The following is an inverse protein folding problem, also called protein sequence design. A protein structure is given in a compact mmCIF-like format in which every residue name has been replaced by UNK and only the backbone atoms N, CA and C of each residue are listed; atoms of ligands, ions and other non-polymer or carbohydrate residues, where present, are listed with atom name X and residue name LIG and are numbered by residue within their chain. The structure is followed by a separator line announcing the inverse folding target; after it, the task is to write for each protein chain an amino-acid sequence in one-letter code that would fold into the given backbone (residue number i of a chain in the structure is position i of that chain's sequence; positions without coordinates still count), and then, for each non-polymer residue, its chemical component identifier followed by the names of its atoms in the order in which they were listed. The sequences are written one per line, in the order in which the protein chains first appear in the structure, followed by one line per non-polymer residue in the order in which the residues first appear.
data_IF_997947609650
#
_entry.id   IF_997947609650
#
_cell.length_a   1.000
_cell.length_b   1.000
_cell.length_c   1.000
_cell.angle_alpha   90.00
_cell.angle_beta   90.00
_cell.angle_gamma   90.00
#
_symmetry.space_group_name_H-M   'P 1'
#
loop_
_entity.id
_entity.type
_entity.pdbx_description
1 polymer ?
#
# COMPACT_ATOMS: atom_id res chain seq x y z
N UNK A 1 7.33 10.58 -4.46
CA UNK A 1 7.96 11.21 -3.85
C UNK A 1 7.38 12.82 -3.92
N UNK A 2 7.22 13.72 -3.38
CA UNK A 2 6.83 15.32 -3.18
C UNK A 2 7.49 15.73 -2.37
N UNK A 3 8.52 16.53 -2.84
CA UNK A 3 9.20 17.37 -1.94
C UNK A 3 9.47 18.85 -2.19
N UNK A 4 9.62 20.01 -1.05
CA UNK A 4 9.88 20.85 -1.05
C UNK A 4 8.39 21.94 -1.32
N UNK A 5 7.49 20.96 -1.10
CA UNK A 5 5.81 21.75 -0.76
C UNK A 5 5.96 22.99 0.16
N UNK A 6 4.76 23.57 -0.25
CA UNK A 6 4.28 24.89 0.48
C UNK A 6 3.12 23.76 1.28
N UNK A 7 2.70 24.83 2.58
CA UNK A 7 1.67 24.57 3.73
C UNK A 7 0.54 24.26 2.84
N UNK A 8 0.23 24.75 1.87
CA UNK A 8 -0.86 24.69 0.54
C UNK A 8 -1.12 23.96 -0.11
N UNK A 9 0.16 23.37 -0.55
CA UNK A 9 -0.06 22.43 -1.96
C UNK A 9 0.19 20.91 -0.55
N UNK A 10 1.19 20.86 0.16
CA UNK A 10 0.66 20.06 1.02
C UNK A 10 -0.37 19.88 1.90
N UNK A 11 -1.86 20.44 1.72
CA UNK A 11 -2.63 20.28 2.46
C UNK A 11 -4.16 19.77 1.59
N UNK A 12 -3.41 20.21 -0.09
CA UNK A 12 -3.63 19.63 -1.20
C UNK A 12 -3.97 18.23 -1.53
N UNK A 13 -2.15 17.76 -1.31
CA UNK A 13 -1.98 16.92 -1.35
C UNK A 13 -2.64 15.58 -0.08
N UNK A 14 -2.05 16.02 0.72
CA UNK A 14 -2.81 15.56 2.06
C UNK A 14 -4.56 14.53 1.66
N UNK A 15 -5.52 16.03 1.35
CA UNK A 15 -6.83 15.75 0.96
C UNK A 15 -6.84 15.14 -0.13
N UNK A 16 -6.34 14.92 -1.51
CA UNK A 16 -6.14 14.32 -2.56
C UNK A 16 -5.73 12.88 -2.36
N UNK A 17 -4.91 12.62 -1.10
CA UNK A 17 -4.77 10.91 -1.11
C UNK A 17 -5.89 10.44 -0.17
N UNK A 18 -6.24 11.64 0.66
CA UNK A 18 -7.35 10.77 1.81
C UNK A 18 -8.90 10.76 0.92
N UNK A 19 -8.99 11.09 -0.03
CA UNK A 19 -9.87 10.72 -1.04
C UNK A 19 -9.79 9.29 -2.08
N UNK A 20 -8.41 9.34 -2.60
CA UNK A 20 -8.10 8.51 -3.41
C UNK A 20 -7.62 7.32 -2.65
N UNK A 21 -7.97 7.01 -1.49
CA UNK A 21 -7.30 5.90 -0.79
C UNK A 21 -8.87 5.11 -0.75
N UNK A 22 -8.33 3.90 -0.58
CA UNK A 22 -9.31 2.78 -0.35
C UNK A 22 -8.33 1.57 0.60
N UNK A 23 -9.24 1.08 1.48
CA UNK A 23 -8.67 -0.82 2.35
C UNK A 23 -9.42 -1.41 2.34
N UNK A 24 -8.72 -2.72 1.97
CA UNK A 24 -9.58 -3.49 1.81
C UNK A 24 -8.76 -4.96 2.71
N UNK A 25 -9.68 -4.97 4.31
CA UNK A 25 -9.78 -6.17 4.99
C UNK A 25 -10.16 -7.49 4.19
N UNK A 26 -9.04 -8.16 3.83
CA UNK A 26 -9.79 -9.70 2.83
C UNK A 26 -8.72 -10.96 3.81
N UNK A 27 -9.69 -11.90 3.24
CA UNK A 27 -8.75 -13.29 3.81
C UNK A 27 -7.35 -13.30 2.22
N UNK A 28 -6.56 -13.63 2.83
CA UNK A 28 -5.12 -14.25 1.47
C UNK A 28 -5.65 -14.65 0.83
N UNK A 29 -6.79 -15.81 1.29
CA UNK A 29 -7.46 -16.88 -0.08
C UNK A 29 -8.27 -15.98 -1.11
N UNK A 30 -8.05 -15.08 -0.71
CA UNK A 30 -9.15 -14.30 -1.96
C UNK A 30 -8.67 -13.38 -2.79
N UNK A 31 -6.90 -13.25 -2.59
CA UNK A 31 -5.58 -12.64 -3.16
C UNK A 31 -5.10 -13.81 -4.01
N UNK A 32 -4.98 -13.57 -5.73
CA UNK A 32 -4.71 -13.86 -6.68
C UNK A 32 -3.64 -13.07 -7.07
N UNK A 33 -1.94 -13.21 -7.12
CA UNK A 33 -1.47 -12.41 -8.21
C UNK A 33 -1.08 -13.01 -9.14
N UNK A 34 -1.27 -11.83 -10.10
CA UNK A 34 -1.37 -12.56 -11.92
C UNK A 34 -0.16 -12.34 -12.20
N UNK A 35 0.38 -12.74 -12.88
CA UNK A 35 1.42 -11.99 -13.76
C UNK A 35 0.74 -10.96 -14.92
N UNK A 36 1.24 -9.87 -15.17
CA UNK A 36 0.59 -9.23 -16.40
C UNK A 36 2.38 -8.17 -17.08
N UNK A 37 2.54 -8.58 -17.65
CA UNK A 37 3.90 -7.96 -18.57
C UNK A 37 4.89 -8.10 -17.38
N UNK A 38 5.76 -7.00 -17.28
CA UNK A 38 6.57 -6.79 -16.61
C UNK A 38 6.43 -6.62 -15.07
N UNK A 39 5.59 -6.83 -14.60
CA UNK A 39 5.30 -6.60 -12.87
C UNK A 39 3.34 -7.28 -13.19
N UNK A 40 3.62 -8.01 -11.73
CA UNK A 40 2.48 -9.17 -11.54
C UNK A 40 1.13 -7.97 -11.19
N UNK A 41 0.25 -8.04 -10.99
CA UNK A 41 -1.05 -7.73 -10.41
C UNK A 41 -1.47 -7.94 -9.33
N UNK A 42 -1.85 -7.33 -7.91
CA UNK A 42 -3.08 -7.93 -7.11
C UNK A 42 -4.41 -8.02 -7.40
N UNK A 43 -4.79 -8.97 -7.65
CA UNK A 43 -6.31 -9.03 -7.52
C UNK A 43 -6.92 -9.35 -6.04
N UNK A 44 -8.11 -8.66 -6.09
CA UNK A 44 -8.94 -8.89 -4.85
C UNK A 44 -10.29 -8.88 -5.01
N UNK A 45 -10.30 -10.50 -4.48
CA UNK A 45 -11.44 -11.28 -4.97
C UNK A 45 -12.83 -11.40 -3.58
N UNK A 46 -13.84 -11.24 -4.55
CA UNK A 46 -15.27 -11.27 -3.51
C UNK A 46 -15.40 -12.77 -3.29
N UNK A 47 -16.54 -13.35 -2.59
CA UNK A 47 -17.14 -13.91 -2.02
C UNK A 47 -17.38 -15.50 -3.38
N UNK A 48 -17.90 -14.60 -4.24
CA UNK A 48 -18.75 -15.63 -5.35
C UNK A 48 -17.16 -15.41 -7.10
N UNK A 49 -16.10 -14.96 -6.20
CA UNK A 49 -15.02 -15.00 -7.16
C UNK A 49 -14.36 -13.93 -8.33
N UNK A 50 -15.38 -12.93 -8.42
CA UNK A 50 -15.15 -11.72 -8.75
C UNK A 50 -14.37 -10.52 -8.30
N UNK A 51 -13.74 -10.23 -9.36
CA UNK A 51 -13.11 -8.77 -8.72
C UNK A 51 -13.32 -7.58 -8.03
N UNK A 52 -13.74 -7.10 -6.61
CA UNK A 52 -13.66 -6.51 -5.85
C UNK A 52 -13.37 -5.01 -6.52
N UNK A 53 -12.50 -4.62 -7.07
CA UNK A 53 -11.69 -3.60 -7.45
C UNK A 53 -11.40 -4.05 -8.55
N UNK A 54 -10.58 -3.10 -9.18
CA UNK A 54 -9.84 -3.33 -10.77
C UNK A 54 -7.98 -3.76 -10.52
N UNK A 55 -7.81 -4.50 -11.01
CA UNK A 55 -6.42 -5.77 -10.34
C UNK A 55 -5.16 -4.16 -10.23
N UNK A 56 -5.13 -4.31 -9.11
CA UNK A 56 -4.11 -3.44 -8.65
C UNK A 56 -2.83 -3.36 -8.81
N UNK A 57 -2.04 -2.28 -9.25
CA UNK A 57 -0.14 -2.48 -9.43
C UNK A 57 0.19 -2.38 -7.99
N UNK A 58 1.53 -3.22 -7.26
CA UNK A 58 2.12 -3.02 -6.71
C UNK A 58 3.13 -2.09 -6.47
N UNK A 59 3.06 -1.19 -4.96
CA UNK A 59 4.19 -0.50 -4.95
C UNK A 59 5.46 -1.58 -4.14
N UNK A 60 6.55 -1.31 -4.51
CA UNK A 60 7.43 -1.73 -3.77
C UNK A 60 7.09 -2.48 -2.09
N UNK A 61 7.09 -1.52 -1.68
CA UNK A 61 6.47 -1.62 -0.03
C UNK A 61 5.33 -2.80 0.05
N UNK A 62 4.97 -2.98 -0.73
CA UNK A 62 3.67 -4.08 -0.63
C UNK A 62 4.43 -5.38 -1.34
N UNK A 63 5.27 -5.41 -2.12
CA UNK A 63 6.06 -6.39 -2.51
C UNK A 63 7.17 -6.63 -1.14
N UNK A 64 7.38 -6.11 -0.90
CA UNK A 64 8.17 -6.22 0.45
C UNK A 64 7.61 -6.69 1.56
N UNK A 65 6.81 -6.53 1.97
CA UNK A 65 5.66 -6.71 3.08
C UNK A 65 5.13 -8.08 2.60
N UNK A 66 4.61 -8.37 1.28
CA UNK A 66 4.08 -9.88 1.14
C UNK A 66 5.46 -11.10 1.13
N UNK A 67 6.19 -10.65 1.00
CA UNK A 67 7.86 -11.21 0.87
C UNK A 67 8.13 -11.35 2.48
N UNK A 68 8.13 -10.82 3.36
CA UNK A 68 8.21 -10.76 4.19
C UNK A 68 7.51 -11.72 5.23
N UNK A 69 5.95 -11.66 5.07
CA UNK A 69 4.40 -11.96 4.87
C UNK A 69 4.75 -13.59 5.28
N UNK A 70 5.27 -13.79 4.02
CA UNK A 70 5.18 -16.00 3.22
C UNK A 70 6.85 -15.78 3.76
N UNK A 71 7.86 -15.40 4.26
CA UNK A 71 9.03 -16.04 4.73
C UNK A 71 9.96 -16.15 3.48
N UNK A 72 9.60 -15.34 2.53
CA UNK A 72 10.30 -15.65 1.38
C UNK A 72 11.61 -14.38 1.52
N UNK A 73 12.72 -15.33 1.05
CA UNK A 73 14.16 -14.42 1.49
C UNK A 73 13.72 -12.89 -0.03
N UNK A 74 14.39 -11.71 0.63
CA UNK A 74 13.86 -10.56 -0.25
C UNK A 74 14.93 -10.56 -1.49
N UNK A 75 16.20 -11.43 -1.83
CA UNK A 75 17.13 -11.54 -3.02
C UNK A 75 16.25 -12.56 -3.63
N UNK A 76 15.89 -13.53 -3.00
CA UNK A 76 14.80 -14.86 -4.07
C UNK A 76 13.56 -13.83 -4.57
N UNK A 77 13.02 -12.82 -3.24
CA UNK A 77 11.99 -12.52 -3.94
C UNK A 77 11.93 -11.45 -5.41
N UNK A 78 12.98 -10.34 -4.97
CA UNK A 78 13.42 -9.44 -5.78
C UNK A 78 14.04 -10.25 -7.30
N UNK A 79 14.24 -11.19 -6.99
CA UNK A 79 14.99 -12.13 -8.52
C UNK A 79 13.87 -12.36 -8.98
N UNK A 80 13.04 -13.36 -8.72
CA UNK A 80 11.76 -13.98 -9.27
C UNK A 80 11.18 -12.66 -10.20
N UNK A 81 11.02 -11.62 -9.31
CA UNK A 81 9.90 -10.30 -9.67
C UNK A 81 10.44 -9.74 -10.94
N UNK A 82 11.83 -9.83 -10.88
CA UNK A 82 12.53 -9.02 -12.07
C UNK A 82 12.78 -10.49 -13.32
N UNK A 83 13.30 -11.55 -13.09
CA UNK A 83 13.58 -12.69 -13.76
C UNK A 83 12.20 -13.77 -13.99
N UNK A 84 11.23 -14.07 -13.75
CA UNK A 84 10.61 -14.55 -13.75
C UNK A 84 8.76 -14.08 -12.63
N UNK A 85 8.21 -13.19 -13.77
CA UNK A 85 7.31 -12.58 -12.76
C UNK A 85 6.19 -13.58 -12.81
N UNK A 86 6.03 -14.43 -13.43
CA UNK A 86 5.08 -15.45 -13.26
C UNK A 86 5.54 -17.08 -12.03
N UNK A 87 6.76 -17.20 -11.59
CA UNK A 87 6.93 -17.75 -10.86
C UNK A 87 7.00 -17.24 -9.12
N UNK A 88 7.14 -16.13 -9.62
CA UNK A 88 6.53 -15.25 -7.84
C UNK A 88 5.15 -15.42 -7.64
N UNK A 89 4.54 -15.01 -8.72
CA UNK A 89 2.50 -15.13 -8.70
C UNK A 89 2.27 -16.29 -8.32
N UNK A 90 2.86 -18.00 -8.61
CA UNK A 90 3.03 -19.30 -8.18
C UNK A 90 3.39 -19.24 -7.06
N UNK A 91 4.40 -18.84 -6.40
CA UNK A 91 5.15 -19.04 -5.29
C UNK A 91 4.13 -18.34 -4.11
N UNK A 92 3.63 -17.09 -4.20
CA UNK A 92 2.83 -16.48 -3.40
C UNK A 92 1.27 -16.81 -3.69
N UNK A 93 0.27 -17.44 -4.58
CA UNK A 93 -0.77 -18.13 -4.75
C UNK A 93 -0.90 -19.33 -3.82
N UNK A 94 0.80 -19.92 -4.13
CA UNK A 94 0.27 -21.41 -3.32
C UNK A 94 0.44 -20.68 -2.00
N UNK A 95 0.93 -20.03 -1.06
CA UNK A 95 1.56 -19.61 0.31
C UNK A 95 -0.14 -18.75 0.68
N UNK A 96 -0.77 -17.81 0.05
CA UNK A 96 -1.96 -17.06 0.07
C UNK A 96 -2.65 -18.49 0.51
N UNK A 97 -3.13 -19.97 -0.04
CA UNK A 97 -4.09 -20.69 -0.06
C UNK A 97 -3.56 -21.69 1.27
N UNK A 98 -2.47 -21.87 1.24
CA UNK A 98 -1.85 -22.81 2.20
C UNK A 98 -2.68 -22.36 3.84
N UNK A 99 -1.84 -21.00 3.90
CA UNK A 99 -2.04 -20.56 5.21
C UNK A 99 -2.98 -19.19 5.43
N UNK A 100 -3.80 -19.52 4.95
CA UNK A 100 -5.45 -18.50 4.91
C UNK A 100 -5.12 -17.46 6.27
N UNK A 101 -5.12 -16.49 5.93
CA UNK A 101 -4.84 -15.07 6.91
C UNK A 101 -6.05 -13.78 6.82
N UNK A 102 -6.50 -13.18 7.49
CA UNK A 102 -6.81 -11.88 7.44
C UNK A 102 -6.01 -10.89 7.48
N UNK A 103 -5.91 -10.46 6.16
CA UNK A 103 -4.80 -8.74 5.53
C UNK A 103 -5.05 -7.70 5.14
N UNK A 104 -5.17 -6.37 5.51
CA UNK A 104 -5.08 -5.38 5.40
C UNK A 104 -4.30 -5.09 3.59
N UNK A 105 -5.42 -4.74 3.10
CA UNK A 105 -4.30 -3.99 1.47
C UNK A 105 -4.82 -2.65 1.81
N UNK A 106 -4.02 -1.46 1.61
CA UNK A 106 -4.08 -0.12 1.29
C UNK A 106 -4.24 0.04 0.34
N UNK A 107 -4.78 0.85 -0.46
CA UNK A 107 -4.33 1.34 -1.50
C UNK A 107 -4.41 2.78 -1.59
N UNK A 108 -3.94 3.31 -2.76
CA UNK A 108 -4.07 4.56 -3.08
C UNK A 108 -4.06 4.87 -4.54
N UNK A 109 -4.97 5.92 -5.64
CA UNK A 109 -4.62 5.59 -7.18
C UNK A 109 -4.84 4.25 -7.61
N UNK A 110 -5.19 3.38 -7.44
CA UNK A 110 -5.59 2.12 -7.95
C UNK A 110 -4.33 1.22 -7.76
N UNK A 111 -3.09 2.07 -6.87
CA UNK A 111 -2.08 1.16 -6.56
C UNK A 111 -2.06 0.38 -4.99
N UNK A 112 -2.09 -0.70 -4.98
CA UNK A 112 -1.84 -1.80 -3.54
C UNK A 112 -0.07 -1.34 -3.27
N UNK A 113 -0.40 0.08 -1.95
CA UNK A 113 0.78 0.46 -1.18
C UNK A 113 1.14 -0.38 -0.20
N UNK A 114 0.34 -0.71 0.81
CA UNK A 114 0.80 -1.96 1.58
C UNK A 114 0.21 -2.95 1.70
N UNK A 115 0.35 -4.03 2.34
CA UNK A 115 0.21 -5.41 2.59
C UNK A 115 0.17 -5.56 4.33
N UNK A 116 -0.49 -5.02 5.08
CA UNK A 116 -0.58 -5.30 6.61
C UNK A 116 -0.88 -6.13 7.28
N UNK A 117 -0.97 -6.63 8.72
CA UNK A 117 -1.75 -7.36 9.54
C UNK A 117 -3.10 -6.82 10.11
N UNK A 118 -3.95 -7.57 9.68
CA UNK A 118 -5.45 -7.24 10.50
C UNK A 118 -5.13 -6.33 11.85
N UNK A 119 -4.77 -6.56 12.85
CA UNK A 119 -4.27 -5.38 14.06
C UNK A 119 -3.70 -4.07 13.05
N UNK A 120 -3.69 -3.89 12.51
CA UNK A 120 -3.06 -2.70 11.49
C UNK A 120 -4.17 -1.80 12.27
N UNK A 121 -3.72 -0.64 12.97
CA UNK A 121 -4.18 1.10 13.31
C UNK A 121 -4.13 1.83 12.41
N UNK A 122 -4.62 2.05 11.58
CA UNK A 122 -4.66 3.29 10.72
C UNK A 122 -4.56 4.45 11.01
N UNK A 123 -3.40 5.58 10.55
CA UNK A 123 -3.33 6.63 10.92
C UNK A 123 -2.97 7.48 9.98
N UNK A 124 -3.85 7.85 9.22
CA UNK A 124 -3.41 9.13 7.97
C UNK A 124 -2.83 10.22 8.16
N UNK A 125 -2.42 10.55 7.00
CA UNK A 125 -1.48 11.74 7.05
C UNK A 125 -2.71 13.48 7.65
N UNK A 126 -3.86 12.71 6.91
CA UNK A 126 -5.02 13.52 7.34
C UNK A 126 -5.24 14.00 8.91
N UNK A 127 -5.27 12.38 9.23
CA UNK A 127 -5.65 12.38 10.96
C UNK A 127 -4.24 13.15 11.61
N UNK A 128 -3.28 13.02 11.13
CA UNK A 128 -2.17 13.73 12.18
C UNK A 128 -2.05 14.96 11.80
N UNK A 129 -2.19 15.54 10.06
CA UNK A 129 -2.78 17.18 9.93
C UNK A 129 -3.59 17.60 10.61
N UNK A 130 -4.89 17.47 11.04
CA UNK A 130 -5.74 17.60 11.81
C UNK A 130 -5.23 18.15 13.16
N UNK A 131 -4.82 17.27 13.91
CA UNK A 131 -3.78 17.07 14.84
C UNK A 131 -3.08 18.45 14.96
N UNK A 132 -1.95 18.36 14.37
CA UNK A 132 -0.68 18.95 14.77
C UNK A 132 -0.55 20.31 13.65
N UNK A 133 -1.38 20.37 12.87
CA UNK A 133 -1.15 22.32 12.26
C UNK A 133 -1.99 23.04 13.21
N UNK A 134 -3.29 22.77 13.56
CA UNK A 134 -3.31 23.68 14.49
C UNK A 134 -1.99 24.36 15.70
N UNK A 135 -1.71 23.18 16.64
CA UNK A 135 -0.85 23.25 17.71
C UNK A 135 0.03 23.97 16.91
N UNK A 136 0.77 23.50 15.79
CA UNK A 136 1.82 24.61 15.27
C UNK A 136 1.35 26.18 14.83
N UNK A 137 0.32 25.86 14.82
CA UNK A 137 -0.11 27.68 13.98
C UNK A 137 -0.46 28.66 15.38
N UNK A 138 -0.28 28.10 16.36
CA UNK A 138 -0.45 28.59 17.81
C UNK A 138 0.81 28.90 18.61
N UNK A 139 2.01 28.39 18.36
CA UNK A 139 3.35 27.79 18.85
C UNK A 139 4.00 29.48 18.08
N UNK A 140 4.74 30.51 18.81
CA UNK A 140 5.31 31.51 18.76
C UNK A 140 6.59 31.63 18.41
N UNK A 141 7.06 32.21 16.85
CA UNK A 141 7.85 31.55 16.55
C UNK A 141 7.99 30.27 15.51
N UNK A 142 7.22 29.69 15.70
CA UNK A 142 7.21 28.78 14.81
C UNK A 142 7.36 28.91 13.38
N UNK A 143 7.67 28.17 12.50
CA UNK A 143 8.07 29.02 10.53
C UNK A 143 7.66 27.50 10.26
N UNK A 144 7.30 27.28 9.01
CA UNK A 144 7.14 26.50 8.33
C UNK A 144 8.16 26.67 6.95
N UNK A 145 8.90 25.59 6.85
CA UNK A 145 10.03 25.39 5.65
C UNK A 145 9.73 25.15 4.48
N UNK A 146 9.46 23.85 4.33
CA UNK A 146 9.32 22.89 3.66
C UNK A 146 8.20 21.65 4.02
N UNK A 147 8.02 20.46 3.51
CA UNK A 147 6.75 19.13 3.07
C UNK A 147 7.81 18.36 2.66
N UNK A 148 7.62 17.13 2.57
CA UNK A 148 7.88 15.84 1.64
C UNK A 148 6.73 15.12 2.05
N UNK A 149 6.27 14.50 0.90
CA UNK A 149 4.94 13.34 0.91
C UNK A 149 4.95 12.44 0.28
N UNK A 150 4.81 10.85 0.39
CA UNK A 150 5.68 9.71 -0.63
C UNK A 150 3.58 9.59 -0.36
N UNK A 151 3.71 8.43 -1.68
CA UNK A 151 2.38 7.60 -2.14
C UNK A 151 2.41 6.07 -1.22
N UNK A 152 3.32 6.09 -0.80
CA UNK A 152 4.19 4.44 0.14
C UNK A 152 3.34 4.60 1.22
N UNK A 153 3.20 5.24 2.39
CA UNK A 153 1.82 5.03 3.39
C UNK A 153 1.98 6.21 4.41
#
# INVERSE_FOLDING_TARGET
MKAGLSIHEMSKEILRQSQAKADYLVNTSRLLMEPSGSQPLLRVLGDSGEDLVEPLDMKQTAHQQIGTYLDIPRKYYDRMLLEDPALLAHNVNCWFQKTPEQRMIRTVDGHARAFLSNRYRRIDNLDIAKVTLPIIAEMEGARYESTQITDDY
#
